data_IF_543489589651
#
_entry.id   IF_543489589651
#
_cell.length_a   1.000
_cell.length_b   1.000
_cell.length_c   1.000
_cell.angle_alpha   90.00
_cell.angle_beta   90.00
_cell.angle_gamma   90.00
#
_symmetry.space_group_name_H-M   'P 1'
#
loop_
_entity.id
_entity.type
_entity.pdbx_description
1 polymer ?
#
# COMPACT_ATOMS: atom_id res chain seq x y z
N UNK A 1 5.66 -11.90 -10.79
CA UNK A 1 5.09 -13.56 -9.58
C UNK A 1 3.42 -13.94 -10.59
N UNK A 2 3.05 -14.89 -10.48
CA UNK A 2 1.86 -15.79 -10.45
C UNK A 2 0.73 -15.64 -9.53
N UNK A 3 -0.44 -15.85 -10.49
CA UNK A 3 -1.37 -15.74 -9.07
C UNK A 3 -1.24 -16.88 -7.87
N UNK A 4 -0.43 -17.97 -8.96
CA UNK A 4 -0.58 -19.33 -8.05
C UNK A 4 0.98 -19.68 -6.89
N UNK A 5 2.04 -18.64 -7.30
CA UNK A 5 3.10 -18.59 -6.25
C UNK A 5 3.04 -17.71 -5.90
N UNK A 6 1.55 -16.20 -6.20
CA UNK A 6 0.87 -15.78 -4.53
C UNK A 6 -0.09 -15.81 -3.64
N UNK A 7 -0.43 -17.32 -4.02
CA UNK A 7 -1.50 -17.93 -3.25
C UNK A 7 -0.27 -18.77 -2.58
N UNK A 8 0.38 -19.40 -3.29
CA UNK A 8 1.65 -20.66 -2.44
C UNK A 8 2.28 -19.33 -1.50
N UNK A 9 2.76 -18.54 -1.87
CA UNK A 9 3.49 -17.74 -0.68
C UNK A 9 2.31 -17.40 0.18
N UNK A 10 1.31 -16.77 0.29
CA UNK A 10 0.59 -16.93 1.44
C UNK A 10 0.30 -18.02 2.52
N UNK A 11 0.10 -19.11 1.97
CA UNK A 11 -0.32 -19.97 2.59
C UNK A 11 0.65 -20.81 3.11
N UNK A 12 1.96 -20.57 2.65
CA UNK A 12 3.15 -20.71 3.46
C UNK A 12 3.42 -19.99 4.76
N UNK A 13 3.15 -18.95 4.11
CA UNK A 13 2.97 -17.92 5.86
C UNK A 13 1.71 -18.50 6.81
N UNK A 14 0.63 -18.68 6.60
CA UNK A 14 -0.43 -19.21 7.42
C UNK A 14 -0.54 -20.51 7.89
N UNK A 15 0.00 -21.47 7.35
CA UNK A 15 0.21 -22.59 8.19
C UNK A 15 1.13 -22.58 9.41
N UNK A 16 2.18 -21.89 8.95
CA UNK A 16 2.84 -21.72 10.47
C UNK A 16 2.68 -21.19 11.03
N UNK A 17 3.03 -21.08 12.89
CA UNK A 17 3.09 -20.37 13.89
C UNK A 17 3.20 -19.36 13.39
N UNK A 18 2.30 -18.04 13.25
CA UNK A 18 2.39 -16.55 13.28
C UNK A 18 1.33 -15.88 14.15
N UNK A 19 2.18 -14.72 14.28
CA UNK A 19 1.93 -13.43 14.87
C UNK A 19 1.05 -12.50 14.64
N UNK A 20 0.28 -11.63 14.75
CA UNK A 20 -0.21 -10.50 13.84
C UNK A 20 0.13 -9.33 15.02
N UNK A 21 0.83 -7.88 14.00
CA UNK A 21 1.22 -7.34 15.25
C UNK A 21 0.27 -5.93 14.02
N UNK A 22 -0.22 -4.96 15.13
CA UNK A 22 -0.82 -3.73 14.09
C UNK A 22 0.18 -2.63 14.90
N UNK A 23 0.44 -1.53 13.82
CA UNK A 23 1.65 -0.56 13.53
C UNK A 23 0.46 0.50 12.84
N UNK A 24 0.65 1.84 13.87
CA UNK A 24 0.18 2.99 13.23
C UNK A 24 1.53 3.81 12.59
N UNK A 25 1.37 4.13 11.24
CA UNK A 25 2.28 5.01 10.35
C UNK A 25 1.48 6.46 10.99
N UNK A 26 2.47 7.42 11.28
CA UNK A 26 2.24 8.93 11.68
C UNK A 26 2.80 9.63 10.27
N UNK A 27 2.00 10.76 10.17
CA UNK A 27 3.07 11.99 9.05
C UNK A 27 3.29 12.96 9.88
N UNK A 28 4.27 13.44 10.88
CA UNK A 28 4.52 14.11 11.53
C UNK A 28 5.76 15.42 9.97
N UNK A 29 5.03 16.50 10.01
CA UNK A 29 5.96 17.20 9.02
C UNK A 29 5.77 16.60 7.94
N UNK A 30 7.22 16.41 7.26
CA UNK A 30 7.13 15.35 6.17
C UNK A 30 7.65 14.36 6.24
N UNK A 31 8.06 13.67 7.19
CA UNK A 31 8.40 12.05 7.90
C UNK A 31 7.29 11.46 8.60
N UNK A 32 7.36 10.16 7.54
CA UNK A 32 6.67 9.10 8.61
C UNK A 32 7.27 8.23 9.48
N UNK A 33 6.48 8.32 10.72
CA UNK A 33 6.86 7.68 11.63
C UNK A 33 6.11 6.28 12.23
N UNK A 34 6.20 5.28 12.66
CA UNK A 34 6.32 4.01 12.76
C UNK A 34 6.05 3.82 14.39
N UNK A 35 5.06 3.30 14.93
CA UNK A 35 4.65 3.15 16.23
C UNK A 35 3.65 1.80 16.24
N UNK A 36 4.09 0.99 17.53
CA UNK A 36 3.16 -0.41 17.34
C UNK A 36 1.65 0.11 18.11
N UNK A 37 0.98 -0.36 17.84
CA UNK A 37 -0.36 -0.38 18.23
C UNK A 37 -0.31 -1.36 19.82
N UNK A 38 0.02 -1.10 20.95
CA UNK A 38 0.03 -1.72 22.40
C UNK A 38 -1.24 -2.55 22.57
N UNK A 39 -1.88 -3.48 22.23
CA UNK A 39 -3.39 -4.20 22.20
C UNK A 39 -3.15 -4.98 23.43
N UNK A 40 -3.67 -4.44 24.50
CA UNK A 40 -3.42 -5.33 25.94
C UNK A 40 -4.67 -6.48 26.43
N UNK A 41 -5.76 -6.02 25.30
CA UNK A 41 -6.92 -7.07 25.11
C UNK A 41 -6.90 -8.29 24.57
N UNK A 42 -6.86 -9.30 25.25
CA UNK A 42 -6.47 -10.88 24.94
C UNK A 42 -7.80 -10.95 23.90
N UNK A 43 -8.79 -10.47 23.91
CA UNK A 43 -9.93 -10.45 23.05
C UNK A 43 -9.69 -10.04 21.58
N UNK A 44 -9.29 -8.60 21.55
CA UNK A 44 -9.38 -7.93 20.29
C UNK A 44 -7.73 -8.57 19.62
N UNK A 45 -6.78 -9.12 20.12
CA UNK A 45 -5.71 -9.41 18.94
C UNK A 45 -6.42 -10.61 17.93
N UNK A 46 -7.24 -11.14 18.71
CA UNK A 46 -7.60 -12.64 17.81
C UNK A 46 -8.44 -12.34 16.92
N UNK A 47 -9.24 -11.65 17.07
CA UNK A 47 -10.30 -10.42 16.36
C UNK A 47 -9.88 -9.99 15.33
N UNK A 48 -8.68 -8.97 15.87
CA UNK A 48 -7.76 -8.36 14.34
C UNK A 48 -7.25 -9.66 13.33
N UNK A 49 -6.95 -10.67 13.85
CA UNK A 49 -6.02 -11.56 13.50
C UNK A 49 -7.34 -12.13 12.66
N UNK A 50 -8.37 -12.66 12.93
CA UNK A 50 -8.96 -13.49 12.52
C UNK A 50 -9.89 -12.59 10.94
N UNK A 51 -9.91 -10.93 11.36
CA UNK A 51 -9.96 -9.67 10.12
C UNK A 51 -9.33 -10.33 9.35
N UNK A 52 -7.80 -9.81 9.28
CA UNK A 52 -6.87 -10.16 7.89
C UNK A 52 -6.69 -11.21 7.86
N UNK A 53 -6.59 -12.35 7.87
CA UNK A 53 -6.37 -13.40 7.83
C UNK A 53 -7.24 -14.03 7.20
N UNK A 54 -8.53 -13.69 7.19
CA UNK A 54 -10.06 -13.86 6.55
C UNK A 54 -10.05 -13.01 5.06
N UNK A 55 -9.58 -11.45 5.26
CA UNK A 55 -8.80 -10.83 4.29
C UNK A 55 -7.93 -11.62 2.95
N UNK A 56 -6.97 -11.55 3.58
CA UNK A 56 -5.69 -12.64 3.14
C UNK A 56 -6.31 -13.70 1.81
N UNK A 57 -7.79 -14.67 2.98
CA UNK A 57 -7.85 -15.60 2.39
C UNK A 57 -8.71 -15.62 1.63
N UNK A 58 -9.80 -14.76 1.60
CA UNK A 58 -10.54 -14.37 1.06
C UNK A 58 -10.13 -13.64 -1.00
N UNK A 59 -9.39 -12.77 -0.53
CA UNK A 59 -9.06 -11.92 -1.90
C UNK A 59 -7.85 -12.90 -2.35
N UNK A 60 -7.00 -13.34 -1.78
CA UNK A 60 -5.42 -14.14 -2.02
C UNK A 60 -5.88 -15.48 -2.64
N UNK A 61 -5.91 -15.99 -1.37
CA UNK A 61 -6.40 -17.78 -1.00
C UNK A 61 -6.95 -18.00 -2.51
N UNK A 62 -8.28 -17.97 -1.62
CA UNK A 62 -9.37 -18.49 -2.30
C UNK A 62 -10.50 -18.05 -3.23
N UNK A 63 -9.58 -16.91 -3.79
CA UNK A 63 -9.85 -16.17 -4.80
C UNK A 63 -9.20 -17.24 -6.63
N UNK A 64 -10.12 -17.92 -7.40
CA UNK A 64 -9.57 -17.99 -8.36
C UNK A 64 -10.06 -17.72 -9.08
N UNK A 65 -10.07 -16.19 -9.32
CA UNK A 65 -10.11 -14.69 -10.50
C UNK A 65 -9.37 -13.73 -10.37
N UNK A 66 -7.97 -14.16 -9.19
CA UNK A 66 -6.77 -13.06 -9.49
C UNK A 66 -6.33 -13.17 -10.61
N UNK A 67 -5.72 -11.78 -11.11
CA UNK A 67 -5.06 -11.45 -12.78
C UNK A 67 -4.18 -10.70 -11.85
N UNK A 68 -2.75 -11.12 -12.12
CA UNK A 68 -1.60 -10.45 -11.96
C UNK A 68 -1.32 -9.50 -12.88
N UNK A 69 -1.16 -8.28 -12.91
CA UNK A 69 -0.45 -7.43 -13.99
C UNK A 69 0.73 -6.74 -13.30
N UNK A 70 1.88 -6.73 -14.16
CA UNK A 70 2.73 -5.40 -14.09
C UNK A 70 2.00 -4.17 -13.92
N UNK A 71 2.78 -3.15 -12.86
CA UNK A 71 1.77 -2.28 -13.00
C UNK A 71 2.20 -0.76 -13.61
N UNK A 72 3.37 -0.91 -14.46
CA UNK A 72 3.98 -0.29 -15.71
C UNK A 72 3.35 -0.55 -17.14
N UNK A 73 2.78 -1.61 -17.41
CA UNK A 73 1.82 -1.73 -18.27
C UNK A 73 0.47 -2.17 -18.52
N UNK A 74 0.19 -2.08 -17.12
CA UNK A 74 -1.43 -2.51 -17.16
C UNK A 74 -2.30 -1.13 -17.38
N UNK A 75 -3.27 -1.45 -18.04
CA UNK A 75 -4.71 -0.89 -17.78
C UNK A 75 -5.47 -1.18 -16.67
N UNK A 76 -6.21 0.22 -16.04
CA UNK A 76 -7.05 -0.17 -15.29
C UNK A 76 -8.35 -1.40 -15.37
N UNK A 77 -7.85 -2.56 -15.15
CA UNK A 77 -9.10 -3.98 -14.91
C UNK A 77 -9.59 -4.15 -13.67
N UNK A 78 -11.05 -4.76 -13.35
CA UNK A 78 -11.44 -4.94 -12.51
C UNK A 78 -10.91 -6.38 -11.75
N UNK A 79 -10.60 -6.75 -10.99
CA UNK A 79 -9.73 -7.56 -9.76
C UNK A 79 -8.55 -8.06 -10.06
N UNK A 80 -8.04 -7.05 -10.65
CA UNK A 80 -6.08 -7.03 -11.10
C UNK A 80 -5.95 -6.97 -9.88
N UNK A 81 -4.76 -7.25 -9.42
CA UNK A 81 -3.90 -7.32 -8.57
C UNK A 81 -2.17 -6.56 -9.30
N UNK A 82 -1.90 -5.15 -9.08
CA UNK A 82 -0.81 -4.97 -9.74
C UNK A 82 0.57 -5.20 -9.37
N UNK A 83 1.57 -6.07 -9.18
CA UNK A 83 2.84 -6.07 -9.16
C UNK A 83 3.57 -4.97 -9.10
N UNK A 84 3.98 -4.34 -8.47
CA UNK A 84 5.08 -3.02 -8.32
C UNK A 84 6.29 -2.89 -8.84
N UNK A 85 6.44 -2.98 -10.31
CA UNK A 85 7.79 -3.10 -10.84
C UNK A 85 8.41 -1.85 -11.24
N UNK A 86 8.50 -1.20 -10.53
CA UNK A 86 9.56 0.33 -10.44
C UNK A 86 10.66 0.32 -9.70
N UNK A 87 11.37 0.93 -10.62
CA UNK A 87 13.09 0.74 -9.64
C UNK A 87 12.67 1.58 -8.52
N UNK A 88 11.97 3.02 -8.93
CA UNK A 88 11.74 4.40 -7.72
C UNK A 88 10.74 3.96 -7.18
N UNK A 89 10.51 4.46 -5.94
CA UNK A 89 9.33 4.41 -4.97
C UNK A 89 9.01 6.25 -4.59
N UNK A 90 7.76 6.34 -4.46
CA UNK A 90 7.77 7.32 -3.84
C UNK A 90 7.76 7.15 -2.35
N UNK A 91 7.87 8.20 -1.72
CA UNK A 91 8.52 8.70 -0.24
C UNK A 91 7.41 7.73 0.73
N UNK A 92 6.44 7.88 0.18
CA UNK A 92 5.20 7.89 1.02
C UNK A 92 5.23 6.17 1.08
N UNK A 93 5.26 5.16 -0.12
CA UNK A 93 5.59 4.33 -0.02
C UNK A 93 6.59 3.45 0.78
N UNK A 94 7.94 4.46 0.95
CA UNK A 94 9.26 4.06 1.54
C UNK A 94 9.09 3.21 3.06
N UNK A 95 7.85 3.74 3.93
CA UNK A 95 8.01 3.37 5.16
C UNK A 95 7.71 1.49 5.06
N UNK A 96 6.24 1.59 3.89
CA UNK A 96 5.78 0.18 3.92
C UNK A 96 6.95 -0.89 2.98
N UNK A 97 7.66 -0.27 2.20
CA UNK A 97 8.71 -0.57 1.42
C UNK A 97 10.12 -1.13 2.67
N UNK A 98 10.03 -0.28 3.36
CA UNK A 98 11.28 -0.68 4.51
C UNK A 98 11.06 -1.07 5.61
N UNK A 99 9.66 -1.66 5.63
CA UNK A 99 9.07 -2.36 7.05
C UNK A 99 9.87 -3.85 6.58
N UNK A 100 10.56 -4.02 8.24
CA UNK A 100 11.32 -5.41 8.16
C UNK A 100 10.57 -5.96 9.66
N UNK A 101 10.90 -7.13 10.25
CA UNK A 101 10.91 -7.27 11.40
C UNK A 101 11.93 -6.79 12.33
N UNK A 102 12.95 -7.13 11.88
CA UNK A 102 14.21 -5.86 12.96
C UNK A 102 13.63 -4.68 13.15
N UNK A 103 13.02 -4.15 12.21
CA UNK A 103 12.22 -2.66 12.39
C UNK A 103 11.11 -2.42 12.96
N UNK A 104 10.45 -3.17 13.07
CA UNK A 104 9.27 -3.78 13.71
C UNK A 104 9.13 -3.84 15.00
N UNK A 105 10.15 -5.00 15.39
CA UNK A 105 10.72 -5.11 16.90
C UNK A 105 11.39 -4.32 18.14
N UNK A 106 12.00 -2.92 17.13
CA UNK A 106 12.35 -2.00 17.53
C UNK A 106 11.77 -0.85 17.32
N UNK A 107 10.65 -0.88 16.91
CA UNK A 107 9.21 0.15 17.00
C UNK A 107 9.18 0.59 18.11
N UNK A 108 8.79 1.89 18.79
CA UNK A 108 8.52 2.35 19.55
C UNK A 108 6.71 2.10 19.19
N UNK A 109 6.61 1.51 20.65
CA UNK A 109 4.92 1.61 21.25
C UNK A 109 4.02 3.05 20.81
N UNK A 110 2.43 3.48 20.49
CA UNK A 110 2.51 4.77 20.34
C UNK A 110 2.47 5.31 21.96
N UNK A 111 2.53 6.22 21.55
CA UNK A 111 2.56 7.33 23.13
C UNK A 111 1.44 8.55 23.12
N UNK A 112 0.68 8.02 23.72
CA UNK A 112 -0.56 9.12 23.76
C UNK A 112 -0.53 10.59 24.50
N UNK A 113 0.85 10.40 24.81
CA UNK A 113 1.37 11.64 25.75
C UNK A 113 2.13 12.54 24.52
N UNK A 114 2.48 11.71 23.69
CA UNK A 114 3.70 12.86 22.52
C UNK A 114 3.64 12.59 21.06
N UNK A 115 2.54 11.28 20.56
CA UNK A 115 2.05 11.27 19.49
C UNK A 115 0.46 11.45 19.16
N UNK A 116 0.55 12.07 18.59
CA UNK A 116 -1.34 12.40 17.64
C UNK A 116 -1.64 11.64 16.93
N UNK A 117 -2.91 11.19 17.50
CA UNK A 117 -3.99 9.91 16.45
C UNK A 117 -4.34 11.16 15.30
N UNK A 118 -3.99 12.20 15.19
CA UNK A 118 -4.71 13.30 14.33
C UNK A 118 -3.73 13.31 12.67
N UNK A 119 -2.16 12.93 13.50
CA UNK A 119 -1.74 12.42 12.53
C UNK A 119 -1.23 11.41 11.73
N UNK A 120 -2.06 10.29 12.01
CA UNK A 120 -2.44 9.04 11.67
C UNK A 120 -2.34 9.32 10.00
N UNK A 121 -1.76 8.68 8.66
CA UNK A 121 -1.46 8.63 7.56
C UNK A 121 -1.81 6.86 7.47
N UNK A 122 -1.50 6.05 8.39
CA UNK A 122 -2.47 4.57 7.65
C UNK A 122 -1.69 4.17 8.75
N UNK A 123 -2.22 2.75 8.69
CA UNK A 123 -2.31 1.56 9.32
C UNK A 123 -1.40 0.14 8.22
N UNK A 124 -0.24 -0.68 9.04
CA UNK A 124 0.59 -1.79 8.84
C UNK A 124 0.08 -3.00 9.82
N UNK A 125 -0.66 -3.83 9.03
CA UNK A 125 -1.10 -5.23 9.70
C UNK A 125 0.01 -6.33 9.28
N UNK A 126 1.15 -6.63 10.27
CA UNK A 126 2.22 -8.11 10.15
C UNK A 126 1.52 -9.39 10.12
N UNK A 127 1.23 -10.19 9.42
CA UNK A 127 0.97 -11.39 9.78
C UNK A 127 2.37 -12.59 9.37
N UNK A 128 2.96 -13.06 10.57
CA UNK A 128 4.07 -13.67 10.41
C UNK A 128 5.02 -14.32 11.65
N UNK A 129 5.84 -15.03 11.10
CA UNK A 129 6.80 -15.33 12.17
C UNK A 129 8.26 -14.31 11.67
N UNK A 130 9.46 -14.66 12.48
CA UNK A 130 10.50 -14.10 12.71
C UNK A 130 11.09 -14.11 11.10
N UNK A 131 10.64 -14.77 10.31
CA UNK A 131 11.32 -15.35 9.25
C UNK A 131 10.30 -15.08 8.22
N UNK A 132 9.47 -15.03 7.86
CA UNK A 132 8.40 -15.01 7.25
C UNK A 132 7.36 -14.25 7.39
N UNK A 133 6.87 -13.01 6.45
CA UNK A 133 5.03 -13.05 6.67
C UNK A 133 4.79 -11.96 5.37
N UNK A 134 3.44 -11.77 5.83
CA UNK A 134 2.31 -10.54 5.01
C UNK A 134 2.42 -9.47 6.10
N UNK A 135 2.83 -8.19 4.89
CA UNK A 135 2.54 -7.11 5.16
C UNK A 135 1.37 -6.23 4.60
N UNK A 136 0.31 -5.69 5.13
CA UNK A 136 -1.04 -5.44 4.76
C UNK A 136 -0.80 -4.20 4.97
N UNK A 137 -0.61 -3.46 4.28
CA UNK A 137 -1.29 -1.67 4.34
C UNK A 137 -2.35 -0.88 4.22
N UNK A 138 -2.82 -0.24 4.70
CA UNK A 138 -3.91 0.69 4.46
C UNK A 138 -3.89 2.37 4.80
N UNK A 139 -4.33 2.83 3.97
CA UNK A 139 -4.35 4.70 3.72
C UNK A 139 -5.53 4.60 4.97
N UNK A 140 -4.63 5.55 6.36
CA UNK A 140 -6.37 6.26 7.07
C UNK A 140 -6.54 7.16 6.04
N UNK A 141 -8.09 7.39 6.40
CA UNK A 141 -8.83 8.79 5.76
C UNK A 141 -9.62 9.28 7.23
N UNK A 142 -9.90 10.45 7.25
CA UNK A 142 -9.92 10.88 8.55
C UNK A 142 -11.72 10.71 9.07
N UNK A 143 -12.23 10.43 7.78
CA UNK A 143 -13.63 10.03 8.16
C UNK A 143 -13.45 8.76 9.33
N UNK A 144 -12.20 8.29 9.19
CA UNK A 144 -11.90 6.67 9.87
C UNK A 144 -11.34 6.92 11.36
N UNK A 145 -11.40 8.48 11.95
CA UNK A 145 -11.11 8.55 13.12
C UNK A 145 -11.84 9.35 13.65
N UNK A 146 -12.57 9.05 14.44
CA UNK A 146 -13.63 9.48 15.05
C UNK A 146 -12.78 10.69 16.42
N UNK A 147 -13.26 12.11 16.49
CA UNK A 147 -11.90 12.61 17.47
C UNK A 147 -13.38 12.58 18.93
N UNK A 148 -12.96 12.76 20.21
CA UNK A 148 -13.37 13.18 21.44
C UNK A 148 -14.58 13.96 21.51
N UNK A 149 -14.45 14.97 20.29
CA UNK A 149 -15.35 16.35 20.15
C UNK A 149 -16.88 15.71 19.43
N UNK A 150 -16.41 15.08 19.00
CA UNK A 150 -17.73 14.08 18.16
C UNK A 150 -18.37 13.46 18.97
N UNK A 151 -19.90 14.08 18.60
CA UNK A 151 -21.21 12.97 19.80
C UNK A 151 -21.23 11.89 18.52
N UNK A 152 -21.39 10.95 19.77
CA UNK A 152 -21.72 9.71 19.07
C UNK A 152 -22.38 8.95 19.66
N UNK A 153 -23.59 7.74 18.75
CA UNK A 153 -24.74 7.19 19.32
C UNK A 153 -24.49 5.80 18.74
N UNK A 154 -23.58 5.10 19.55
CA UNK A 154 -23.86 3.79 19.23
C UNK A 154 -25.10 2.61 19.79
N UNK A 155 -25.49 2.14 18.58
CA UNK A 155 -26.93 1.39 18.59
C UNK A 155 -26.38 -0.05 19.21
N UNK A 156 -26.97 -0.37 20.68
CA UNK A 156 -27.02 -1.33 21.67
C UNK A 156 -27.77 -2.08 21.20
N UNK A 157 -27.36 -3.60 20.18
CA UNK A 157 -29.42 -4.33 20.03
C UNK A 157 -29.46 -5.17 20.58
N UNK A 158 -28.86 -5.02 21.92
CA UNK A 158 -29.39 -6.62 23.13
C UNK A 158 -29.97 -5.46 23.84
N UNK A 159 -29.93 -4.11 23.84
CA UNK A 159 -30.58 -3.47 24.99
C UNK A 159 -31.62 -2.72 24.24
N UNK A 160 -31.66 -2.33 23.10
CA UNK A 160 -32.93 -2.02 22.20
C UNK A 160 -32.66 -0.01 21.73
N UNK A 161 -31.61 0.02 22.68
CA UNK A 161 -31.45 1.54 22.66
C UNK A 161 -30.24 2.32 22.13
N UNK A 162 -29.69 3.76 21.80
CA UNK A 162 -28.74 4.35 21.60
C UNK A 162 -28.16 4.94 22.96
N UNK A 163 -26.84 4.46 22.90
CA UNK A 163 -25.75 5.21 23.87
C UNK A 163 -24.72 5.69 23.58
N UNK A 164 -24.27 7.03 24.00
CA UNK A 164 -23.43 7.87 23.91
C UNK A 164 -21.83 7.10 23.78
N UNK A 165 -21.51 6.86 23.39
CA UNK A 165 -20.07 6.28 22.68
C UNK A 165 -18.82 6.98 23.74
N UNK A 166 -18.38 6.17 24.65
CA UNK A 166 -17.35 6.81 25.52
C UNK A 166 -16.43 8.32 24.48
N UNK A 167 -16.26 9.08 24.89
CA UNK A 167 -15.84 10.07 24.57
C UNK A 167 -13.81 10.29 23.83
N UNK A 168 -13.57 9.11 23.49
CA UNK A 168 -12.17 9.05 23.43
C UNK A 168 -11.62 8.36 22.02
N UNK A 169 -10.88 8.85 21.53
CA UNK A 169 -10.43 8.66 19.89
C UNK A 169 -10.41 7.12 19.05
N UNK A 170 -11.23 7.35 18.58
CA UNK A 170 -11.75 5.73 18.13
C UNK A 170 -10.93 5.75 16.44
N UNK A 171 -10.12 4.59 16.22
CA UNK A 171 -9.66 4.24 15.08
C UNK A 171 -10.48 3.82 14.79
N UNK A 172 -10.95 3.69 13.56
CA UNK A 172 -11.99 2.39 12.28
C UNK A 172 -10.59 1.14 12.13
N UNK A 173 -10.59 0.10 12.15
CA UNK A 173 -9.80 -0.81 11.81
C UNK A 173 -11.38 -1.67 10.59
N UNK A 174 -10.57 -1.63 9.74
CA UNK A 174 -11.63 -2.39 8.24
C UNK A 174 -10.50 -3.53 7.30
N UNK A 175 -10.66 -4.25 6.61
CA UNK A 175 -10.21 -5.55 6.07
C UNK A 175 -9.97 -4.52 4.66
N UNK A 176 -10.34 -3.67 4.20
CA UNK A 176 -10.04 -3.28 2.73
C UNK A 176 -8.95 -2.15 2.73
N UNK A 177 -7.57 -3.38 2.63
CA UNK A 177 -6.37 -3.19 2.28
C UNK A 177 -6.16 -2.74 0.97
N UNK A 178 -5.36 -2.12 0.87
CA UNK A 178 -4.94 -1.65 -0.45
C UNK A 178 -3.49 -2.03 -0.98
N UNK A 179 -2.30 -1.85 0.10
CA UNK A 179 -1.22 -2.72 -0.70
C UNK A 179 -0.91 -3.70 0.38
N UNK A 180 -0.49 -4.81 -0.58
CA UNK A 180 0.02 -5.92 0.19
C UNK A 180 1.69 -6.75 -0.09
N UNK A 181 2.35 -6.82 0.55
CA UNK A 181 3.71 -7.21 0.13
C UNK A 181 4.13 -8.79 1.14
N UNK A 182 4.28 -9.78 0.04
CA UNK A 182 4.91 -10.93 0.51
C UNK A 182 6.51 -11.26 -0.04
N UNK A 183 7.11 -11.79 0.20
CA UNK A 183 8.20 -12.42 -0.26
C UNK A 183 9.01 -10.85 -1.31
N UNK A 184 8.70 -10.22 -0.55
CA UNK A 184 9.67 -8.73 -1.13
C UNK A 184 8.76 -8.00 -2.24
N UNK A 185 7.80 -8.56 -2.92
CA UNK A 185 6.98 -8.27 -3.76
C UNK A 185 6.45 -7.34 -3.33
N UNK A 186 5.83 -6.14 -3.99
CA UNK A 186 4.42 -5.39 -3.55
C UNK A 186 3.66 -5.54 -4.62
N UNK A 187 2.63 -5.87 -3.85
CA UNK A 187 1.30 -5.69 -4.97
C UNK A 187 0.54 -4.80 -4.32
N UNK A 188 -0.21 -3.60 -5.28
CA UNK A 188 -1.03 -2.87 -5.36
C UNK A 188 -2.18 -3.19 -5.72
N UNK A 189 -3.82 -3.36 -4.97
CA UNK A 189 -4.63 -3.48 -4.86
C UNK A 189 -5.88 -2.70 -5.29
N UNK A 190 -5.37 -1.16 -4.87
CA UNK A 190 -6.24 -0.07 -4.80
C UNK A 190 -5.40 1.02 -5.60
N UNK A 191 -5.05 1.25 -6.74
CA UNK A 191 -4.63 1.93 -7.59
C UNK A 191 -4.95 3.20 -7.56
N UNK A 192 -5.91 3.51 -7.43
CA UNK A 192 -6.39 5.01 -7.00
C UNK A 192 -5.37 5.52 -5.97
N UNK A 193 -5.56 4.80 -4.69
CA UNK A 193 -4.88 5.33 -3.87
C UNK A 193 -3.37 5.48 -3.80
N UNK A 194 -2.95 4.81 -4.63
CA UNK A 194 -1.89 4.48 -4.97
C UNK A 194 -1.13 5.79 -5.81
N UNK A 195 -2.30 6.00 -6.71
CA UNK A 195 -1.63 7.36 -7.57
C UNK A 195 -1.91 8.43 -6.74
N UNK A 196 -2.97 8.67 -5.47
CA UNK A 196 -3.53 9.73 -5.29
C UNK A 196 -2.98 10.41 -4.69
N UNK A 197 -2.47 9.43 -3.34
CA UNK A 197 -1.95 9.36 -1.73
C UNK A 197 -1.22 8.88 -1.35
N UNK A 198 -0.21 8.48 -2.29
CA UNK A 198 1.04 7.80 -2.04
C UNK A 198 2.32 8.72 -2.99
N UNK A 199 1.62 9.88 -3.50
CA UNK A 199 2.74 10.52 -4.62
C UNK A 199 3.31 10.23 -5.73
N UNK A 200 3.13 8.56 -5.86
CA UNK A 200 3.12 7.77 -7.52
C UNK A 200 2.88 8.39 -8.36
N UNK A 201 1.42 9.40 -8.45
CA UNK A 201 1.40 9.84 -10.18
C UNK A 201 2.68 11.47 -10.37
N UNK A 202 2.95 11.69 -9.59
CA UNK A 202 3.99 12.70 -9.22
C UNK A 202 5.60 12.45 -10.11
N UNK A 203 5.64 10.64 -9.70
CA UNK A 203 7.09 10.46 -9.98
C UNK A 203 6.60 10.09 -10.90
N UNK A 204 5.61 9.40 -11.61
CA UNK A 204 5.64 8.62 -12.75
C UNK A 204 5.41 9.67 -13.86
N UNK A 205 4.87 10.97 -13.71
CA UNK A 205 4.59 12.30 -14.62
C UNK A 205 6.34 12.77 -14.83
N UNK A 206 6.90 13.02 -13.78
CA UNK A 206 8.35 13.11 -14.15
C UNK A 206 8.97 12.52 -14.97
N UNK A 207 9.24 10.83 -14.34
CA UNK A 207 9.64 10.05 -15.21
C UNK A 207 9.18 10.36 -17.13
N UNK A 208 8.33 10.14 -17.09
CA UNK A 208 7.43 10.31 -18.41
C UNK A 208 8.03 11.52 -18.93
N UNK A 209 8.39 12.64 -18.58
CA UNK A 209 8.11 13.95 -19.05
C UNK A 209 10.07 13.49 -19.11
N UNK A 210 10.49 12.71 -18.33
CA UNK A 210 12.23 13.30 -19.05
C UNK A 210 12.31 11.74 -20.17
N UNK A 211 11.37 11.09 -19.99
CA UNK A 211 11.95 10.25 -21.07
C UNK A 211 10.48 10.84 -22.71
N UNK A 212 9.96 11.97 -22.05
CA UNK A 212 9.93 12.84 -23.72
C UNK A 212 10.77 13.46 -23.98
N UNK A 213 11.44 14.12 -23.20
CA UNK A 213 12.64 15.10 -23.08
C UNK A 213 13.94 14.23 -24.09
N UNK A 214 14.28 12.98 -23.52
CA UNK A 214 15.05 12.42 -24.26
C UNK A 214 14.83 12.25 -25.58
N UNK A 215 13.34 11.55 -25.78
CA UNK A 215 13.43 11.03 -27.43
C UNK A 215 13.23 12.50 -28.30
N UNK A 216 12.88 13.65 -27.75
CA UNK A 216 12.78 15.15 -28.47
C UNK A 216 14.21 14.94 -28.65
N UNK A 217 15.32 15.03 -27.88
CA UNK A 217 16.86 15.13 -28.42
C UNK A 217 17.60 14.67 -29.37
N UNK A 218 16.38 13.20 -29.35
CA UNK A 218 17.25 12.11 -30.19
C UNK A 218 16.50 12.44 -31.82
N UNK A 219 15.30 13.33 -31.92
CA UNK A 219 14.93 14.01 -33.36
C UNK A 219 14.66 12.92 -34.01
N UNK A 220 13.81 11.49 -33.50
CA UNK A 220 13.01 10.54 -34.12
C UNK A 220 11.58 10.65 -34.87
N UNK A 221 11.23 11.86 -33.70
CA UNK A 221 9.55 12.08 -34.54
C UNK A 221 9.42 13.46 -34.92
N UNK A 222 8.84 13.42 -36.02
CA UNK A 222 8.60 14.86 -36.44
C UNK A 222 7.44 15.77 -35.41
N UNK A 223 6.90 15.35 -35.07
CA UNK A 223 5.82 15.81 -34.26
C UNK A 223 5.65 15.51 -32.53
N UNK A 224 6.88 15.54 -31.80
CA UNK A 224 7.09 15.25 -30.37
C UNK A 224 5.26 16.31 -29.72
N UNK A 225 4.26 17.19 -29.97
CA UNK A 225 3.60 17.35 -29.36
C UNK A 225 2.29 16.34 -28.54
N UNK A 226 2.24 15.34 -29.54
CA UNK A 226 1.42 14.46 -29.58
C UNK A 226 1.79 13.73 -28.45
N UNK A 227 3.12 13.42 -27.93
CA UNK A 227 3.29 12.32 -26.82
C UNK A 227 3.48 13.43 -25.98
N UNK A 228 3.45 15.41 -25.71
CA UNK A 228 3.45 15.72 -24.30
C UNK A 228 1.81 15.73 -24.26
N UNK A 229 0.97 15.85 -25.22
CA UNK A 229 -0.62 15.92 -24.73
C UNK A 229 -0.70 14.52 -24.33
N UNK A 230 -0.42 13.59 -23.93
CA UNK A 230 -0.57 12.20 -24.31
C UNK A 230 -0.25 12.26 -22.76
N UNK A 231 0.69 12.98 -21.86
CA UNK A 231 1.07 12.95 -20.47
C UNK A 231 -0.07 12.87 -19.71
N UNK A 232 -1.33 13.50 -20.11
CA UNK A 232 -2.53 13.92 -19.21
C UNK A 232 -3.13 12.51 -18.84
N UNK A 233 -2.82 11.04 -19.39
CA UNK A 233 -3.22 10.02 -19.78
C UNK A 233 -2.53 9.34 -18.46
N UNK A 234 -3.02 8.89 -17.41
CA UNK A 234 -2.22 7.73 -16.25
C UNK A 234 -1.37 6.88 -17.11
N UNK A 235 -2.46 5.92 -17.57
CA UNK A 235 -1.85 4.94 -17.89
C UNK A 235 -1.07 4.94 -19.45
N UNK A 236 -0.97 6.13 -19.93
CA UNK A 236 0.01 6.57 -21.28
C UNK A 236 1.29 6.99 -19.92
N UNK A 237 1.54 7.42 -19.24
CA UNK A 237 2.13 7.93 -18.67
C UNK A 237 2.78 6.81 -17.92
N UNK A 238 2.15 6.07 -17.23
CA UNK A 238 2.68 4.95 -16.36
C UNK A 238 3.62 3.87 -17.67
N UNK A 239 3.57 3.84 -19.05
CA UNK A 239 4.05 3.10 -20.00
C UNK A 239 5.33 3.42 -20.50
N UNK A 240 5.40 5.26 -20.71
CA UNK A 240 6.35 6.03 -20.62
C UNK A 240 7.15 6.04 -20.51
N UNK A 241 7.36 5.74 -18.88
CA UNK A 241 7.86 6.29 -17.90
C UNK A 241 9.09 5.06 -17.61
N UNK A 242 8.79 3.85 -17.94
CA UNK A 242 9.49 2.76 -18.44
C UNK A 242 10.41 2.87 -19.56
N UNK A 243 9.86 3.30 -20.46
CA UNK A 243 10.71 3.46 -21.79
C UNK A 243 12.53 4.40 -21.74
N UNK A 244 12.64 4.49 -20.67
CA UNK A 244 13.90 5.33 -20.20
C UNK A 244 15.06 4.01 -19.57
N UNK A 245 14.38 3.40 -19.19
CA UNK A 245 15.25 2.34 -18.99
C UNK A 245 15.27 1.26 -19.63
N UNK A 246 14.45 0.93 -20.73
CA UNK A 246 14.81 -0.27 -21.64
C UNK A 246 15.86 0.39 -22.80
N UNK A 247 16.08 1.75 -23.07
CA UNK A 247 16.51 2.60 -24.21
C UNK A 247 18.16 2.37 -24.07
N UNK A 248 18.73 2.28 -22.83
CA UNK A 248 20.32 2.20 -22.62
C UNK A 248 20.51 0.96 -22.56
N UNK A 249 19.93 -0.18 -22.92
CA UNK A 249 20.71 -1.57 -23.33
C UNK A 249 20.62 -1.77 -24.80
N UNK A 250 20.21 -1.20 -25.22
CA UNK A 250 19.81 -1.25 -26.81
C UNK A 250 20.40 -0.70 -27.83
N UNK A 251 20.89 0.31 -27.86
CA UNK A 251 21.87 1.65 -28.51
C UNK A 251 22.90 1.48 -28.86
N UNK A 252 24.13 -0.04 -28.03
CA UNK A 252 24.77 -0.24 -28.77
C UNK A 252 24.72 -0.65 -30.44
N UNK A 253 24.85 0.37 -31.36
CA UNK A 253 24.64 -0.30 -32.44
C UNK A 253 26.61 -1.08 -33.12
N UNK A 254 26.97 -2.06 -33.29
CA UNK A 254 27.89 -2.44 -33.62
C UNK A 254 28.69 -1.46 -34.82
N UNK A 255 29.39 -0.86 -34.16
CA UNK A 255 30.72 -0.01 -35.32
C UNK A 255 31.25 -0.96 -35.97
N UNK A 256 30.98 -0.93 -37.38
CA UNK A 256 31.90 -1.75 -37.74
C UNK A 256 33.32 -1.03 -38.42
#
# INVERSE_FOLDING_TARGET
>A
MTSEELKNAAVSVLEKPYHTQLYLILKVGDELIMRLADIEDENTAPEIQRMFVGFVNNTIISNDNIIIRSLSVADELPNAIYEYDYESYPEELGVFKKFSIETAVKSEKFNFKTDNLSQLFGYIIYLGSMENGIVLFKKHYSISLIKRDSFLLGAIKSAERFEKLPGEDIIRLNDSIQLVRINEVIFVLDLKMLERNMGFSALIQKAASETVEAIQTLEILDDIQVLKDALCEPAFSRKLSRVKTVSYTHLTLPTN
#
